data_IF_881329635300
#
_entry.id   IF_881329635300
#
_cell.length_a   1.000
_cell.length_b   1.000
_cell.length_c   1.000
_cell.angle_alpha   90.00
_cell.angle_beta   90.00
_cell.angle_gamma   90.00
#
_symmetry.space_group_name_H-M   'P 1'
#
loop_
_entity.id
_entity.type
_entity.pdbx_description
1 polymer ?
#
# COMPACT_ATOMS: atom_id res chain seq x y z
N UNK A 1 -0.12 -18.35 -23.89
CA UNK A 1 0.52 -18.09 -25.22
C UNK A 1 1.06 -16.25 -25.01
N UNK A 2 2.16 -16.23 -24.96
CA UNK A 2 2.76 -15.08 -25.09
C UNK A 2 4.14 -14.98 -25.75
N UNK A 3 4.05 -15.60 -26.98
CA UNK A 3 4.80 -15.57 -28.05
C UNK A 3 4.98 -14.33 -28.87
N UNK A 4 4.44 -13.33 -28.73
CA UNK A 4 4.32 -12.21 -29.96
C UNK A 4 4.65 -10.49 -28.70
N UNK A 5 5.14 -11.01 -27.40
CA UNK A 5 5.52 -9.35 -27.24
C UNK A 5 7.23 -9.10 -27.21
N UNK A 6 7.40 -7.70 -27.40
CA UNK A 6 8.78 -7.07 -27.96
C UNK A 6 8.85 -6.45 -26.51
N UNK A 7 8.53 -6.81 -25.17
CA UNK A 7 9.06 -6.24 -23.91
C UNK A 7 10.17 -6.99 -23.42
N UNK A 8 10.65 -7.86 -24.38
CA UNK A 8 12.57 -8.70 -24.06
C UNK A 8 13.70 -7.78 -24.70
N UNK A 9 12.90 -6.71 -25.23
CA UNK A 9 14.07 -6.07 -25.95
C UNK A 9 15.64 -5.35 -25.50
N UNK A 10 15.27 -5.35 -24.21
CA UNK A 10 16.66 -4.55 -23.53
C UNK A 10 17.87 -5.77 -22.86
N UNK A 11 17.36 -7.08 -23.22
CA UNK A 11 17.89 -8.24 -22.60
C UNK A 11 18.56 -8.85 -23.64
N UNK A 12 18.93 -8.32 -24.24
CA UNK A 12 20.01 -9.53 -25.88
C UNK A 12 21.28 -9.55 -25.31
N UNK A 13 21.78 -9.25 -24.31
CA UNK A 13 22.79 -9.81 -23.26
C UNK A 13 22.99 -11.37 -23.13
N UNK A 14 22.22 -12.18 -23.00
CA UNK A 14 21.76 -13.57 -22.74
C UNK A 14 21.34 -14.21 -23.85
N UNK A 15 21.64 -14.31 -25.41
CA UNK A 15 20.46 -14.82 -26.41
C UNK A 15 21.59 -16.02 -26.78
N UNK A 16 22.65 -16.37 -25.68
CA UNK A 16 22.96 -18.07 -26.44
C UNK A 16 21.89 -19.22 -26.30
N UNK A 17 20.97 -18.82 -25.15
CA UNK A 17 19.97 -20.04 -25.22
C UNK A 17 18.83 -20.18 -26.33
N UNK A 18 17.68 -18.45 -26.49
CA UNK A 18 17.50 -18.28 -27.51
C UNK A 18 17.64 -18.71 -28.76
N UNK A 19 19.40 -18.30 -28.89
CA UNK A 19 19.62 -19.11 -30.42
C UNK A 19 19.75 -20.24 -30.86
N UNK A 20 19.99 -20.83 -29.49
CA UNK A 20 19.83 -22.23 -29.88
C UNK A 20 18.54 -22.99 -29.81
N UNK A 21 17.42 -22.58 -29.03
CA UNK A 21 16.12 -22.96 -29.66
C UNK A 21 15.66 -22.27 -30.18
N UNK A 22 15.91 -21.30 -31.31
CA UNK A 22 15.02 -20.59 -32.31
C UNK A 22 15.85 -21.33 -33.09
N UNK A 23 16.99 -21.96 -33.46
CA UNK A 23 17.39 -22.59 -35.20
C UNK A 23 16.65 -23.70 -35.53
N UNK A 24 15.59 -24.08 -34.66
CA UNK A 24 14.73 -25.08 -35.13
C UNK A 24 13.38 -24.52 -35.70
N UNK A 25 12.77 -23.51 -35.62
CA UNK A 25 11.65 -22.47 -36.18
C UNK A 25 11.73 -21.51 -37.08
N UNK A 26 12.45 -21.86 -38.27
CA UNK A 26 12.17 -21.09 -39.49
C UNK A 26 11.27 -21.69 -40.18
N UNK A 27 9.99 -20.60 -40.40
CA UNK A 27 9.72 -20.60 -41.38
C UNK A 27 8.51 -19.22 -41.25
N UNK A 28 8.10 -18.36 -41.86
CA UNK A 28 7.32 -17.19 -42.59
C UNK A 28 6.71 -16.30 -41.99
N UNK A 29 7.28 -15.06 -42.54
CA UNK A 29 7.07 -13.27 -42.21
C UNK A 29 5.65 -13.19 -42.18
N UNK A 30 5.40 -12.30 -41.56
CA UNK A 30 3.82 -11.52 -41.75
C UNK A 30 4.39 -10.24 -41.02
N UNK A 31 4.48 -9.55 -41.52
CA UNK A 31 4.47 -7.73 -40.99
C UNK A 31 2.96 -7.20 -40.68
N UNK A 32 2.95 -6.56 -39.68
CA UNK A 32 1.43 -5.48 -39.06
C UNK A 32 2.19 -5.32 -38.12
N UNK A 33 2.47 -3.77 -37.90
CA UNK A 33 2.25 -3.33 -36.74
C UNK A 33 1.00 -3.54 -35.87
N UNK A 34 1.04 -3.92 -34.54
CA UNK A 34 -0.20 -3.33 -33.55
C UNK A 34 0.18 -2.38 -32.81
N UNK A 35 -0.74 -1.76 -32.45
CA UNK A 35 -1.17 -0.75 -31.24
C UNK A 35 -0.90 -1.27 -30.11
N UNK A 36 -0.26 -0.45 -28.96
CA UNK A 36 0.22 -1.06 -27.89
C UNK A 36 -1.08 -1.49 -26.76
N UNK A 37 -1.09 -2.93 -27.18
CA UNK A 37 -1.53 -3.76 -26.95
C UNK A 37 -1.32 -4.17 -25.11
N UNK A 38 -1.71 -3.95 -24.03
CA UNK A 38 -1.32 -3.57 -22.96
C UNK A 38 -1.03 -5.48 -22.61
N UNK A 39 0.24 -5.85 -22.78
CA UNK A 39 0.71 -7.68 -22.55
C UNK A 39 0.67 -7.78 -20.83
N UNK A 40 0.22 -8.67 -20.72
CA UNK A 40 -0.05 -9.58 -19.38
C UNK A 40 1.66 -9.57 -18.85
N UNK A 41 2.72 -9.24 -19.61
CA UNK A 41 3.87 -9.31 -19.01
C UNK A 41 4.18 -7.73 -18.00
N UNK A 42 3.84 -6.86 -18.30
CA UNK A 42 4.38 -5.83 -17.78
C UNK A 42 3.29 -5.89 -16.64
N UNK A 43 2.15 -6.57 -16.42
CA UNK A 43 1.31 -6.93 -14.78
C UNK A 43 1.95 -7.25 -14.18
N UNK A 44 2.98 -8.17 -14.60
CA UNK A 44 3.83 -9.20 -13.78
C UNK A 44 5.21 -8.93 -13.89
N UNK A 45 5.69 -7.59 -13.99
CA UNK A 45 6.71 -6.98 -13.55
C UNK A 45 7.15 -6.88 -12.35
N UNK A 46 7.73 -7.51 -11.46
CA UNK A 46 8.40 -6.91 -10.17
C UNK A 46 9.29 -5.58 -9.80
N UNK A 47 8.83 -5.23 -8.93
CA UNK A 47 9.56 -3.55 -8.73
C UNK A 47 10.03 -3.79 -6.84
N UNK A 48 11.43 -2.93 -7.15
CA UNK A 48 11.37 -2.26 -5.46
C UNK A 48 11.62 -1.04 -5.33
N UNK A 49 11.84 -0.46 -3.97
CA UNK A 49 12.05 1.04 -3.81
C UNK A 49 13.51 1.38 -4.54
N UNK A 50 13.81 2.59 -4.89
CA UNK A 50 14.87 2.60 -5.79
C UNK A 50 15.92 2.89 -4.62
N UNK A 51 15.57 4.05 -3.37
CA UNK A 51 16.24 4.06 -2.40
C UNK A 51 15.73 3.60 -1.45
N UNK A 52 15.41 2.60 -0.82
CA UNK A 52 14.91 1.34 0.61
C UNK A 52 14.95 2.41 1.68
N UNK A 53 16.18 2.78 1.71
CA UNK A 53 16.42 3.24 3.22
C UNK A 53 15.95 4.39 3.56
N UNK A 54 16.03 5.37 2.61
CA UNK A 54 15.09 6.72 2.78
C UNK A 54 13.69 6.58 2.70
N UNK A 55 13.23 6.01 1.75
CA UNK A 55 11.63 5.84 1.58
C UNK A 55 11.13 5.28 3.05
N UNK A 56 12.23 4.01 3.43
CA UNK A 56 11.33 3.13 4.57
C UNK A 56 11.53 3.51 5.52
N UNK A 57 12.42 4.28 6.31
CA UNK A 57 12.44 5.57 7.14
C UNK A 57 11.30 6.63 7.41
N UNK A 58 11.19 7.17 6.17
CA UNK A 58 10.09 7.72 5.68
C UNK A 58 8.48 7.29 6.41
N UNK A 59 8.54 6.23 5.39
CA UNK A 59 7.53 5.47 5.74
C UNK A 59 7.18 4.91 7.45
N UNK A 60 8.44 4.62 7.76
CA UNK A 60 8.66 4.08 9.29
C UNK A 60 8.12 5.33 10.28
N UNK A 61 8.58 6.16 10.06
CA UNK A 61 8.01 7.66 11.02
C UNK A 61 6.49 7.97 11.15
N UNK A 62 5.89 7.82 9.31
CA UNK A 62 4.18 8.14 9.56
C UNK A 62 3.87 7.17 9.73
N UNK A 63 4.18 5.84 9.98
CA UNK A 63 3.31 4.41 10.93
C UNK A 63 3.36 4.71 12.59
N UNK A 64 4.54 5.34 12.78
CA UNK A 64 4.46 5.55 14.17
C UNK A 64 3.33 6.87 14.27
N UNK A 65 3.43 7.46 13.65
CA UNK A 65 2.49 9.09 13.88
C UNK A 65 1.28 8.20 13.57
N UNK A 66 0.89 7.31 13.00
CA UNK A 66 -0.19 6.98 12.56
C UNK A 66 -0.86 5.71 13.75
N UNK A 67 -0.05 5.01 14.41
CA UNK A 67 -0.53 4.11 15.64
C UNK A 67 -0.47 5.29 16.85
N UNK A 68 0.57 6.56 16.74
CA UNK A 68 0.16 7.56 17.98
C UNK A 68 -0.98 7.88 17.81
N UNK A 69 -1.43 8.37 16.36
CA UNK A 69 -2.78 8.93 16.54
C UNK A 69 -3.76 8.43 17.02
N UNK A 70 -3.82 6.68 16.48
CA UNK A 70 -4.85 6.02 17.40
C UNK A 70 -5.07 5.77 18.91
N UNK A 71 -3.40 6.17 19.55
CA UNK A 71 -2.98 5.66 20.63
C UNK A 71 -3.48 7.01 21.78
N UNK A 72 -3.83 7.98 20.96
CA UNK A 72 -3.80 9.63 21.41
C UNK A 72 -5.77 9.67 21.82
N UNK A 73 -6.53 8.88 20.88
CA UNK A 73 -7.80 9.31 20.83
C UNK A 73 -9.03 8.84 22.34
N UNK A 74 -9.15 9.41 23.34
CA UNK A 74 -9.85 8.80 24.05
C UNK A 74 -10.71 7.99 23.63
N UNK A 75 -11.81 8.24 22.91
CA UNK A 75 -13.08 7.50 22.36
C UNK A 75 -12.07 6.50 21.85
N UNK A 76 -10.85 5.90 21.35
CA UNK A 76 -10.43 4.37 20.79
C UNK A 76 -9.88 3.91 22.22
N UNK A 77 -9.57 4.18 23.15
CA UNK A 77 -9.44 3.49 24.89
C UNK A 77 -11.23 3.19 25.21
N UNK A 78 -11.84 3.75 24.84
CA UNK A 78 -13.29 3.01 25.91
C UNK A 78 -13.71 1.88 24.98
N UNK A 79 -12.87 1.86 23.27
CA UNK A 79 -13.38 0.53 23.11
C UNK A 79 -12.86 -0.99 23.19
N UNK A 80 -13.69 -2.09 23.68
CA UNK A 80 -12.94 -3.43 24.16
C UNK A 80 -11.76 -3.69 23.19
N UNK A 81 -10.47 -4.53 23.91
CA UNK A 81 -9.54 -4.59 23.38
C UNK A 81 -9.82 -4.96 22.05
N UNK A 82 -10.13 -6.33 21.55
CA UNK A 82 -10.70 -7.04 20.93
C UNK A 82 -11.06 -6.08 19.79
N UNK A 83 -12.33 -5.52 20.09
CA UNK A 83 -12.36 -4.06 18.69
C UNK A 83 -11.07 -3.04 18.36
N UNK A 84 -10.29 -2.91 19.30
CA UNK A 84 -9.42 -2.06 18.50
C UNK A 84 -8.36 -2.75 18.03
N UNK A 85 -8.35 -3.70 18.51
CA UNK A 85 -7.16 -5.03 17.35
C UNK A 85 -8.20 -5.17 15.67
N UNK A 86 -9.18 -5.42 15.94
CA UNK A 86 -10.70 -5.36 15.17
C UNK A 86 -10.06 -3.89 13.66
N UNK A 87 -10.53 -2.73 14.54
CA UNK A 87 -9.76 -1.59 13.88
C UNK A 87 -8.55 -1.64 13.47
N UNK A 88 -7.51 -1.85 13.99
CA UNK A 88 -6.21 -1.40 13.52
C UNK A 88 -6.28 -2.24 12.79
N UNK A 89 -6.68 -3.73 12.62
CA UNK A 89 -6.23 -4.23 11.60
C UNK A 89 -7.42 -4.10 10.19
N UNK A 90 -8.19 -3.49 9.93
CA UNK A 90 -9.13 -2.94 8.81
C UNK A 90 -8.50 -1.72 8.33
N UNK A 91 -7.50 -1.09 9.41
CA UNK A 91 -7.70 0.50 8.88
C UNK A 91 -6.14 1.17 8.86
N UNK A 92 -5.05 0.05 9.20
CA UNK A 92 -3.71 0.48 9.56
C UNK A 92 -3.32 1.11 7.91
N UNK A 93 -3.62 0.13 7.21
CA UNK A 93 -3.31 1.20 5.76
C UNK A 93 -4.24 2.17 5.15
N UNK A 94 -5.38 2.57 5.11
CA UNK A 94 -6.07 3.63 4.59
C UNK A 94 -5.20 4.88 5.89
N UNK A 95 -5.18 4.85 7.04
CA UNK A 95 -4.60 5.66 7.60
C UNK A 95 -2.84 5.79 7.24
N UNK A 96 -2.56 5.05 7.46
CA UNK A 96 -0.87 4.73 6.76
C UNK A 96 -0.75 5.94 5.74
N UNK A 97 -1.41 5.60 4.54
CA UNK A 97 -1.41 6.06 3.22
C UNK A 97 -2.06 7.67 3.39
N UNK A 98 -3.14 7.74 3.94
CA UNK A 98 -3.45 8.73 4.28
C UNK A 98 -2.29 9.59 5.17
N UNK A 99 -1.75 9.28 6.06
CA UNK A 99 -0.23 9.88 6.51
C UNK A 99 1.19 10.16 5.59
N UNK A 100 1.14 9.34 4.73
CA UNK A 100 2.33 9.33 3.40
C UNK A 100 1.90 10.72 2.70
N UNK A 101 0.77 10.44 2.03
CA UNK A 101 0.09 12.24 1.59
C UNK A 101 0.24 13.24 2.32
N UNK A 102 -0.23 13.14 3.43
CA UNK A 102 -0.13 14.24 5.10
C UNK A 102 1.63 14.69 4.53
N UNK A 103 2.19 13.88 5.06
CA UNK A 103 3.72 14.08 5.19
C UNK A 103 4.46 14.54 3.60
N UNK A 104 3.79 14.47 2.77
CA UNK A 104 4.37 14.67 0.93
C UNK A 104 5.55 13.82 0.76
N UNK A 105 5.11 12.47 1.49
CA UNK A 105 6.55 11.28 1.24
C UNK A 105 6.01 10.67 -0.52
N UNK A 106 7.03 11.14 -1.22
CA UNK A 106 7.19 10.31 -2.59
C UNK A 106 8.08 9.62 -2.52
N UNK A 107 8.17 8.50 -3.58
CA UNK A 107 8.88 7.58 -3.67
C UNK A 107 8.96 6.81 -5.27
N UNK A 108 10.38 6.19 -6.02
CA UNK A 108 10.61 5.88 -6.81
C UNK A 108 10.80 4.18 -6.53
N UNK A 109 10.55 3.99 -7.20
CA UNK A 109 10.66 2.05 -7.81
C UNK A 109 11.85 2.14 -9.18
N UNK A 110 12.17 0.93 -9.06
CA UNK A 110 13.38 0.37 -10.03
C UNK A 110 12.50 -1.31 -10.54
N UNK A 111 12.90 -1.71 -11.69
CA UNK A 111 12.46 -2.99 -11.96
C UNK A 111 13.52 -3.68 -10.98
N UNK A 112 13.02 -4.92 -10.48
CA UNK A 112 13.79 -5.82 -10.16
C UNK A 112 14.96 -7.16 -10.70
N UNK A 113 15.73 -6.95 -11.18
CA UNK A 113 16.02 -7.86 -11.80
C UNK A 113 15.57 -9.35 -11.35
N UNK A 114 15.30 -9.93 -12.74
CA UNK A 114 14.80 -11.42 -12.67
C UNK A 114 15.98 -12.53 -12.27
N UNK A 115 15.35 -13.11 -11.13
CA UNK A 115 16.51 -14.68 -10.59
C UNK A 115 16.79 -15.27 -12.00
N UNK A 116 18.27 -15.67 -12.26
CA UNK A 116 18.17 -15.98 -13.89
C UNK A 116 17.60 -17.43 -13.32
N UNK A 117 16.87 -17.68 -14.77
CA UNK A 117 16.45 -19.45 -14.73
C UNK A 117 17.13 -20.59 -14.18
N UNK A 118 18.83 -20.21 -14.35
CA UNK A 118 19.58 -20.63 -13.58
C UNK A 118 19.94 -21.22 -11.77
N UNK A 119 19.61 -19.74 -11.23
CA UNK A 119 19.45 -19.40 -10.20
C UNK A 119 18.05 -20.32 -9.54
N UNK A 120 17.31 -20.47 -10.51
CA UNK A 120 15.61 -20.39 -10.07
C UNK A 120 16.12 -22.13 -10.41
N UNK A 121 16.85 -22.66 -11.36
CA UNK A 121 16.82 -24.65 -11.40
C UNK A 121 18.05 -25.44 -10.29
N UNK A 122 18.77 -24.39 -10.56
CA UNK A 122 20.27 -24.19 -9.09
C UNK A 122 19.67 -24.56 -7.24
N UNK A 123 18.51 -23.64 -7.03
CA UNK A 123 18.10 -23.72 -5.46
C UNK A 123 16.71 -24.39 -6.04
N UNK A 124 16.11 -24.61 -6.35
CA UNK A 124 14.59 -25.62 -6.62
C UNK A 124 15.29 -26.90 -6.34
N UNK A 125 16.68 -27.34 -6.87
CA UNK A 125 16.43 -28.83 -6.72
C UNK A 125 17.12 -29.17 -4.97
N UNK A 126 16.96 -27.90 -4.12
CA UNK A 126 17.47 -27.92 -2.58
C UNK A 126 16.47 -27.32 -2.08
N UNK A 127 15.30 -26.97 -2.17
CA UNK A 127 14.36 -26.07 -1.02
C UNK A 127 12.99 -27.45 -0.64
N UNK A 128 13.16 -28.64 0.09
CA UNK A 128 11.57 -29.10 0.55
C UNK A 128 11.23 -28.25 1.34
N UNK A 129 11.40 -27.03 1.53
CA UNK A 129 10.51 -26.08 2.08
C UNK A 129 10.36 -24.68 0.94
N UNK A 130 8.83 -24.97 0.63
CA UNK A 130 8.21 -23.93 0.23
C UNK A 130 7.63 -22.95 1.07
N UNK A 131 9.22 -21.93 1.13
CA UNK A 131 8.47 -20.89 1.57
C UNK A 131 7.34 -20.21 0.45
N UNK A 132 5.71 -19.79 1.17
CA UNK A 132 4.55 -19.59 0.22
C UNK A 132 5.08 -18.41 -0.80
N UNK A 133 4.93 -18.78 -1.89
CA UNK A 133 5.24 -17.72 -3.30
C UNK A 133 5.39 -16.51 -2.94
N UNK A 134 6.14 -16.01 -2.37
CA UNK A 134 5.72 -14.37 -1.70
C UNK A 134 5.72 -13.57 -2.98
N UNK A 135 4.50 -13.18 -3.03
CA UNK A 135 4.23 -11.44 -4.18
C UNK A 135 4.99 -10.74 -4.04
N UNK A 136 5.83 -10.44 -4.82
CA UNK A 136 6.33 -9.04 -5.08
C UNK A 136 5.83 -7.99 -5.27
N UNK A 137 5.84 -6.90 -5.09
CA UNK A 137 5.29 -5.77 -5.65
C UNK A 137 5.46 -5.57 -7.12
N UNK A 138 4.17 -6.04 -7.66
CA UNK A 138 4.12 -5.58 -9.58
C UNK A 138 4.17 -4.44 -9.59
N UNK A 139 4.99 -4.01 -10.89
CA UNK A 139 4.66 -2.53 -11.11
C UNK A 139 3.55 -1.76 -11.56
N UNK A 140 2.57 -2.67 -11.98
CA UNK A 140 1.08 -2.34 -12.02
C UNK A 140 0.34 -1.44 -10.88
N UNK A 141 0.68 -2.32 -9.53
CA UNK A 141 0.18 -2.64 -8.22
C UNK A 141 0.67 -1.10 -7.87
N UNK A 142 2.00 -0.88 -8.06
CA UNK A 142 2.80 0.30 -7.45
C UNK A 142 2.27 1.57 -8.62
N UNK A 143 2.31 0.97 -9.56
CA UNK A 143 1.22 2.43 -10.27
C UNK A 143 0.06 3.01 -10.18
N UNK A 144 -0.73 1.58 -8.94
CA UNK A 144 -1.92 2.49 -9.19
C UNK A 144 -1.86 3.13 -7.66
N UNK A 145 -1.19 2.11 -6.20
CA UNK A 145 -0.89 2.88 -5.36
C UNK A 145 -0.50 4.52 -6.01
N UNK A 146 0.75 4.79 -6.60
CA UNK A 146 1.12 5.79 -6.77
C UNK A 146 -0.14 7.26 -7.17
N UNK A 147 -0.77 6.45 -7.99
CA UNK A 147 -1.95 7.26 -8.85
C UNK A 147 -3.01 7.67 -7.66
N UNK A 148 -3.49 7.14 -6.51
CA UNK A 148 -4.09 6.91 -5.59
C UNK A 148 -3.34 8.12 -4.70
N UNK A 149 -2.51 8.41 -4.27
CA UNK A 149 -1.63 8.98 -3.86
C UNK A 149 -1.66 11.05 -4.49
N UNK A 150 -1.02 10.58 -5.49
CA UNK A 150 -1.60 11.67 -6.26
C UNK A 150 -2.75 12.38 -6.45
N UNK A 151 -3.85 11.77 -6.49
CA UNK A 151 -5.62 12.28 -6.20
C UNK A 151 -5.43 12.70 -5.12
N UNK A 152 -4.98 12.35 -4.31
CA UNK A 152 -5.33 12.43 -2.87
C UNK A 152 -4.31 13.93 -2.53
N UNK A 153 -3.40 14.37 -2.94
CA UNK A 153 -2.79 15.56 -3.12
C UNK A 153 -3.34 16.68 -3.71
N UNK A 154 -3.69 16.30 -4.68
CA UNK A 154 -4.83 17.01 -5.20
C UNK A 154 -6.00 17.47 -4.68
N UNK A 155 -6.28 17.12 -3.69
CA UNK A 155 -7.43 17.39 -2.38
C UNK A 155 -7.12 18.97 -1.87
N UNK A 156 -5.93 18.68 -1.61
CA UNK A 156 -5.35 19.98 -0.55
C UNK A 156 -6.02 19.84 0.22
N UNK A 157 -6.17 18.98 1.09
CA UNK A 157 -6.67 18.68 2.55
C UNK A 157 -5.68 19.64 3.50
N UNK A 158 -6.43 20.42 4.52
CA UNK A 158 -5.39 21.18 5.58
C UNK A 158 -5.23 20.15 6.39
N UNK A 159 -4.51 20.04 7.52
CA UNK A 159 -4.16 19.14 8.95
C UNK A 159 -5.70 19.05 9.64
N UNK A 160 -6.59 19.99 9.62
CA UNK A 160 -7.42 19.52 10.42
C UNK A 160 -8.69 19.09 9.49
N UNK A 161 -8.95 19.18 8.53
CA UNK A 161 -9.38 18.15 7.55
C UNK A 161 -9.05 16.59 7.43
N UNK A 162 -7.79 16.53 7.24
CA UNK A 162 -7.45 15.05 7.85
C UNK A 162 -7.60 14.46 8.72
N UNK A 163 -7.51 15.17 10.29
CA UNK A 163 -7.63 14.88 10.98
C UNK A 163 -9.69 14.21 11.30
N UNK A 164 -10.12 14.38 11.29
CA UNK A 164 -11.72 14.66 10.71
C UNK A 164 -11.55 12.92 9.72
N UNK A 165 -10.97 12.86 8.70
CA UNK A 165 -10.83 12.10 7.66
C UNK A 165 -10.51 10.97 8.06
N UNK A 166 -9.52 10.99 8.72
CA UNK A 166 -8.26 9.39 9.84
C UNK A 166 -9.40 9.24 10.71
N UNK A 167 -10.16 9.60 11.29
CA UNK A 167 -11.32 9.57 12.26
C UNK A 167 -12.63 8.61 11.81
N UNK A 168 -12.81 9.32 10.48
CA UNK A 168 -14.11 8.73 9.87
C UNK A 168 -13.17 7.12 9.31
N UNK A 169 -12.13 7.20 8.85
CA UNK A 169 -11.77 6.21 8.38
C UNK A 169 -11.12 5.19 9.57
N UNK A 170 -10.35 5.42 10.67
CA UNK A 170 -10.89 4.81 12.09
C UNK A 170 -11.83 3.94 12.60
N UNK A 171 -12.99 4.99 12.46
CA UNK A 171 -14.10 4.58 13.09
C UNK A 171 -15.35 3.27 12.51
N UNK A 172 -14.15 2.81 11.80
CA UNK A 172 -15.18 1.91 10.66
C UNK A 172 -16.17 1.01 11.47
N UNK A 173 -18.07 0.92 11.24
CA UNK A 173 -18.95 -0.42 11.99
C UNK A 173 -18.85 -1.44 11.44
N UNK A 174 -18.91 -0.99 10.04
CA UNK A 174 -18.78 -2.31 9.67
C UNK A 174 -18.01 -3.74 9.22
N UNK A 175 -16.87 -3.22 10.24
CA UNK A 175 -15.88 -4.47 10.41
C UNK A 175 -16.47 -5.72 11.40
N UNK A 176 -16.25 -6.88 10.73
CA UNK A 176 -16.98 -8.27 11.13
C UNK A 176 -16.05 -8.35 12.33
N UNK A 177 -17.10 -8.54 13.82
CA UNK A 177 -16.82 -9.51 14.55
C UNK A 177 -16.75 -8.46 16.11
N UNK A 178 -17.45 -6.94 15.33
CA UNK A 178 -17.40 -5.71 16.18
C UNK A 178 -18.59 -6.31 17.69
N UNK A 179 -18.06 -6.25 18.66
CA UNK A 179 -18.91 -6.10 19.48
C UNK A 179 -19.64 -4.35 20.44
N UNK A 180 -19.01 -3.61 19.85
CA UNK A 180 -19.76 -1.83 20.22
C UNK A 180 -19.76 -1.32 18.43
N UNK A 181 -20.13 -1.79 18.01
CA UNK A 181 -20.49 -1.15 16.42
C UNK A 181 -21.50 -0.03 16.67
N UNK A 182 -22.70 0.21 17.51
CA UNK A 182 -23.60 1.23 17.84
C UNK A 182 -22.43 2.50 18.23
N UNK A 183 -21.12 2.23 18.99
CA UNK A 183 -20.85 3.02 19.30
C UNK A 183 -19.27 3.45 18.64
N UNK A 184 -18.97 2.69 17.71
CA UNK A 184 -18.08 2.41 16.76
C UNK A 184 -18.70 3.51 15.58
N UNK A 185 -19.96 3.72 15.41
CA UNK A 185 -21.25 3.83 14.06
C UNK A 185 -21.15 5.72 14.89
N UNK A 186 -21.65 5.68 16.32
CA UNK A 186 -21.42 7.12 16.87
C UNK A 186 -20.03 8.29 16.49
N UNK A 187 -19.04 7.37 17.00
CA UNK A 187 -17.87 8.05 16.42
C UNK A 187 -17.73 8.59 14.89
N UNK A 188 -18.11 7.41 14.06
CA UNK A 188 -17.77 7.99 12.88
C UNK A 188 -18.48 9.07 12.46
N UNK A 189 -20.27 8.81 12.66
CA UNK A 189 -20.69 9.76 12.24
C UNK A 189 -20.44 11.39 12.93
N UNK A 190 -19.68 11.37 14.20
CA UNK A 190 -19.38 12.71 14.73
C UNK A 190 -18.01 13.28 14.02
N UNK A 191 -16.91 12.11 13.53
CA UNK A 191 -16.17 12.46 12.82
C UNK A 191 -16.37 13.24 11.72
N UNK A 192 -17.21 12.55 10.71
CA UNK A 192 -17.87 12.87 9.17
C UNK A 192 -18.59 14.15 9.46
N UNK A 193 -19.39 14.20 9.99
CA UNK A 193 -20.26 15.59 10.33
C UNK A 193 -19.21 16.92 10.72
N UNK A 194 -18.16 16.41 11.81
CA UNK A 194 -16.79 17.47 11.66
C UNK A 194 -16.21 17.83 10.75
N UNK A 195 -15.78 16.76 9.65
CA UNK A 195 -15.39 16.86 8.65
C UNK A 195 -16.40 18.00 7.57
N UNK A 196 -17.53 17.75 7.34
CA UNK A 196 -18.77 18.49 6.63
C UNK A 196 -18.83 20.08 7.23
N UNK A 197 -18.73 20.18 8.58
CA UNK A 197 -18.85 21.52 8.68
C UNK A 197 -17.33 22.18 8.80
N UNK A 198 -16.57 22.10 8.87
CA UNK A 198 -15.04 22.24 8.53
C UNK A 198 -14.66 22.98 7.07
N UNK A 199 -15.60 21.63 6.32
CA UNK A 199 -15.57 22.14 4.29
C UNK A 199 -16.47 22.79 4.26
N UNK A 200 -17.66 23.30 5.17
CA UNK A 200 -18.84 24.52 4.40
C UNK A 200 -18.12 25.57 4.36
N UNK A 201 -17.81 26.43 5.35
CA UNK A 201 -17.52 27.89 5.52
C UNK A 201 -16.34 28.38 4.45
N UNK A 202 -15.50 27.30 4.00
CA UNK A 202 -13.97 27.02 3.23
C UNK A 202 -14.37 27.48 1.59
N UNK A 203 -15.58 26.49 1.53
CA UNK A 203 -16.02 26.08 -0.45
C UNK A 203 -17.11 26.28 -0.56
N UNK A 204 -18.21 27.34 -0.37
CA UNK A 204 -19.48 27.52 -0.39
C UNK A 204 -20.01 26.83 -1.44
N UNK A 205 -19.42 27.22 -2.85
CA UNK A 205 -19.85 26.47 -4.46
C UNK A 205 -19.24 25.44 -4.67
N UNK A 206 -18.86 24.49 -3.97
CA UNK A 206 -18.26 23.12 -4.10
C UNK A 206 -18.71 22.22 -3.22
N UNK A 207 -20.43 22.10 -3.09
CA UNK A 207 -21.36 21.43 -2.66
C UNK A 207 -20.73 19.78 -2.74
N UNK A 208 -20.03 20.07 -3.73
CA UNK A 208 -19.50 18.30 -3.79
C UNK A 208 -18.26 17.74 -3.13
N UNK A 209 -17.56 18.79 -2.59
CA UNK A 209 -16.20 18.43 -1.76
C UNK A 209 -16.43 17.09 -1.26
N UNK A 210 -17.20 17.14 0.14
CA UNK A 210 -17.43 16.29 1.04
C UNK A 210 -17.66 14.59 0.36
N UNK A 211 -18.44 14.77 -0.13
CA UNK A 211 -18.74 13.78 -1.47
C UNK A 211 -17.38 13.07 -1.94
N UNK A 212 -16.83 13.99 -2.51
CA UNK A 212 -15.76 13.59 -3.70
C UNK A 212 -14.19 13.37 -2.30
N UNK A 213 -14.19 13.48 -1.58
CA UNK A 213 -12.81 13.62 -0.06
C UNK A 213 -13.80 12.34 0.03
N UNK A 214 -14.65 11.96 0.63
CA UNK A 214 -15.23 10.43 1.06
C UNK A 214 -14.63 9.08 -0.34
N UNK A 215 -15.36 9.59 -1.42
CA UNK A 215 -15.32 8.43 -2.73
C UNK A 215 -14.12 8.63 -2.68
N UNK A 216 -13.14 9.32 -2.76
CA UNK A 216 -11.52 8.79 -3.02
C UNK A 216 -10.98 8.40 -1.88
N UNK A 217 -11.34 8.76 -0.41
CA UNK A 217 -11.03 7.54 0.53
C UNK A 217 -11.56 6.33 0.31
N UNK A 218 -12.62 5.83 0.16
CA UNK A 218 -12.82 4.82 -0.44
C UNK A 218 -11.93 3.93 -1.01
N UNK A 219 -11.36 4.67 -1.89
CA UNK A 219 -10.47 3.73 -3.13
C UNK A 219 -8.86 3.39 -2.04
N UNK A 220 -8.80 3.93 -1.27
CA UNK A 220 -7.26 3.74 -0.09
C UNK A 220 -7.86 2.09 0.46
N UNK A 221 -9.30 1.59 0.95
CA UNK A 221 -9.21 0.05 0.54
C UNK A 221 -8.83 -0.82 -0.44
N UNK A 222 -8.68 -0.21 -1.44
CA UNK A 222 -8.56 -1.05 -2.42
C UNK A 222 -7.17 -1.12 -2.41
N UNK A 223 -6.54 -0.82 -1.90
CA UNK A 223 -4.97 -1.02 -1.62
C UNK A 223 -4.79 -2.28 -0.74
N UNK A 224 -4.22 -3.62 -1.71
CA UNK A 224 -3.44 -4.46 -0.75
C UNK A 224 -2.51 -4.50 0.39
N UNK A 225 -2.96 -5.06 1.52
CA UNK A 225 -1.45 -4.64 3.16
C UNK A 225 -0.82 -5.60 2.70
N UNK A 226 -0.54 -6.23 1.63
CA UNK A 226 0.36 -6.81 1.30
C UNK A 226 1.44 -6.40 0.59
N UNK A 227 0.46 -5.28 -0.18
CA UNK A 227 1.62 -4.49 -1.39
C UNK A 227 2.48 -3.47 -0.23
N UNK A 228 2.20 -2.89 0.75
CA UNK A 228 2.53 -2.03 1.55
C UNK A 228 3.30 -2.56 2.70
N UNK A 229 3.28 -4.16 3.11
CA UNK A 229 4.34 -4.31 3.63
C UNK A 229 5.57 -4.46 3.12
N UNK A 230 5.44 -4.79 1.56
CA UNK A 230 6.11 -5.88 0.99
C UNK A 230 6.98 -4.77 0.54
N UNK A 231 6.37 -3.77 -0.41
CA UNK A 231 7.05 -2.32 -0.25
C UNK A 231 7.68 -1.46 0.42
N UNK A 232 6.85 -0.89 1.52
CA UNK A 232 7.72 -0.15 2.80
C UNK A 232 8.36 -0.60 3.78
N UNK A 233 8.29 -1.82 4.42
CA UNK A 233 8.11 -2.17 5.56
C UNK A 233 8.81 -3.66 5.58
N UNK A 234 9.53 -4.58 4.63
CA UNK A 234 9.76 -5.51 4.19
C UNK A 234 11.50 -5.91 4.29
N UNK A 235 12.09 -4.46 3.62
CA UNK A 235 13.22 -4.03 3.96
C UNK A 235 13.50 -3.95 4.91
N UNK A 236 12.78 -3.29 6.43
CA UNK A 236 13.09 -2.76 7.43
C UNK A 236 12.94 -4.17 8.77
N UNK A 237 11.01 -4.79 8.56
CA UNK A 237 10.94 -5.83 9.60
C UNK A 237 11.46 -7.33 9.09
N UNK A 238 12.13 -7.48 7.82
CA UNK A 238 12.15 -8.78 7.05
C UNK A 238 10.81 -9.59 7.16
N UNK A 239 10.91 -10.84 7.77
CA UNK A 239 9.58 -11.50 8.07
C UNK A 239 8.85 -11.44 8.78
N UNK A 240 9.25 -10.95 9.73
CA UNK A 240 7.71 -10.35 10.90
C UNK A 240 6.64 -9.72 10.15
N UNK A 241 5.71 -10.08 10.67
CA UNK A 241 4.19 -10.01 10.88
C UNK A 241 4.31 -8.53 11.35
N UNK A 242 3.66 -7.75 10.23
CA UNK A 242 3.38 -6.10 10.75
C UNK A 242 2.68 -5.42 11.67
N UNK A 243 1.23 -6.57 11.15
CA UNK A 243 0.28 -6.83 12.27
C UNK A 243 0.43 -7.11 13.75
N UNK A 244 1.25 -8.13 14.05
CA UNK A 244 1.51 -8.16 15.42
C UNK A 244 2.79 -6.84 15.79
N UNK A 245 3.32 -6.84 14.92
CA UNK A 245 4.65 -5.70 15.27
C UNK A 245 3.61 -3.57 15.04
N UNK A 246 2.66 -3.98 14.68
CA UNK A 246 1.82 -2.72 15.06
C UNK A 246 0.75 -2.68 16.02
N UNK A 247 0.15 -3.96 16.55
CA UNK A 247 -0.44 -4.02 18.02
C UNK A 247 0.71 -4.28 19.23
N UNK A 248 2.01 -4.39 18.97
CA UNK A 248 2.68 -3.92 20.27
C UNK A 248 3.26 -2.89 19.91
N UNK A 249 3.40 -2.25 18.54
CA UNK A 249 3.47 -0.78 19.26
C UNK A 249 2.02 0.25 20.06
N UNK A 250 1.12 -0.47 20.02
CA UNK A 250 0.09 0.25 19.40
C UNK A 250 -0.53 -0.07 21.63
N UNK A 251 0.40 -0.83 22.16
CA UNK A 251 0.24 -1.37 23.72
C UNK A 251 1.79 -1.37 24.12
N UNK A 252 2.48 -1.05 23.62
CA UNK A 252 3.48 -0.52 24.25
C UNK A 252 3.55 0.58 25.36
N UNK A 253 4.22 0.82 26.05
CA UNK A 253 3.98 1.83 27.46
C UNK A 253 4.84 2.47 26.85
N UNK A 254 4.85 4.01 26.25
CA UNK A 254 5.84 5.33 26.21
C UNK A 254 6.18 5.09 27.67
N UNK A 255 6.73 4.19 28.15
CA UNK A 255 7.81 4.21 29.72
C UNK A 255 8.95 4.44 29.42
N UNK A 256 9.60 5.24 29.05
CA UNK A 256 10.61 6.42 29.42
C UNK A 256 10.30 7.62 29.18
N UNK A 257 9.86 8.09 30.08
CA UNK A 257 9.52 9.26 31.35
C UNK A 257 11.04 9.52 31.84
N UNK A 258 12.12 10.06 30.80
CA UNK A 258 13.02 10.33 31.96
C UNK A 258 12.49 11.24 33.06
N UNK A 259 12.44 10.39 34.32
CA UNK A 259 12.94 10.94 35.40
C UNK A 259 13.76 12.10 35.67
N UNK A 260 13.60 12.66 36.27
CA UNK A 260 14.37 14.52 36.27
C UNK A 260 16.02 14.53 36.97
#
# INVERSE_FOLDING_TARGET
>A
DCEGCQCHSEDKRTAILYTLLSQNLTHSRGGRSPAHQRCLCHQRRTVCLRTPHVTCRAASNVLVKTISFMKNLPSFHLLPREDQLLLLDSCWVPLFLLGLVQEMVTFEVMETPAPSMLKKILLDGQSKHREPERTQPTLAAVQRLQCCLNTFWSLDLSPKEYAYLKGAVLFNPDVPGLRASLYIESLQREAQRALQEVLQPLHPEDQGRYARILLIASTLKSIPPALITDLFFRPVIGNADIVELIAEMLYEITGRQLAP
#
